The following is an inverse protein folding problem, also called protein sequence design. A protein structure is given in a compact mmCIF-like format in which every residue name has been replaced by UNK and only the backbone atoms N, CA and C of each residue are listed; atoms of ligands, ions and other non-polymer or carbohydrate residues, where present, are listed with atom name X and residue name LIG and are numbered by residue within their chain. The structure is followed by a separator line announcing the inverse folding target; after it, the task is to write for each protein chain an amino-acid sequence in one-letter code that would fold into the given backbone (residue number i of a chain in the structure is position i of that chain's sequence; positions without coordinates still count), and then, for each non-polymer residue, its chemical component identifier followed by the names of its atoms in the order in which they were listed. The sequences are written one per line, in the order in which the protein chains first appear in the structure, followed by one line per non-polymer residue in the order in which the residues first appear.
data_IF_934753434664
#
_entry.id   IF_934753434664
#
_cell.length_a   1.000
_cell.length_b   1.000
_cell.length_c   1.000
_cell.angle_alpha   90.00
_cell.angle_beta   90.00
_cell.angle_gamma   90.00
#
_symmetry.space_group_name_H-M   'P 1'
#
loop_
_entity.id
_entity.type
_entity.pdbx_description
1 polymer ?
#
# COMPACT_ATOMS: atom_id res chain seq x y z
N UNK A 1 -5.83 4.52 10.16
CA UNK A 1 -6.14 4.46 8.73
C UNK A 1 -5.62 5.71 7.83
N UNK A 2 -5.07 5.33 6.90
CA UNK A 2 -3.90 6.56 6.30
C UNK A 2 -4.80 6.82 4.70
N UNK A 3 -5.18 8.41 4.57
CA UNK A 3 -5.82 8.88 3.64
C UNK A 3 -5.14 8.25 2.49
N UNK A 4 -5.70 8.44 1.17
CA UNK A 4 -4.68 7.87 -0.19
C UNK A 4 -4.77 9.41 -1.19
N UNK A 5 -3.41 10.11 -1.41
CA UNK A 5 -3.81 11.75 -1.33
C UNK A 5 -3.55 11.54 -2.58
N UNK A 6 -4.59 12.74 -3.24
CA UNK A 6 -4.87 12.26 -5.57
C UNK A 6 -3.48 12.36 -5.99
N UNK A 7 -2.17 12.51 -5.38
CA UNK A 7 -1.04 12.41 -5.90
C UNK A 7 -0.15 11.16 -5.99
N UNK A 8 -0.02 10.78 -4.61
CA UNK A 8 0.69 9.59 -4.21
C UNK A 8 0.89 9.25 -2.61
N UNK A 9 0.57 7.67 -2.22
CA UNK A 9 1.52 7.87 -1.08
C UNK A 9 2.26 6.94 -0.99
N UNK A 10 3.58 7.20 -0.51
CA UNK A 10 4.65 6.66 -0.09
C UNK A 10 4.11 5.02 1.00
N UNK A 11 4.48 4.04 1.05
CA UNK A 11 4.10 2.76 1.85
C UNK A 11 5.61 2.35 1.92
N UNK A 12 6.21 2.56 3.53
CA UNK A 12 7.41 1.97 3.90
C UNK A 12 8.01 2.43 5.70
N UNK A 13 9.18 2.05 5.95
CA UNK A 13 9.11 2.74 7.49
C UNK A 13 9.77 4.06 6.70
N UNK A 14 9.96 4.73 5.77
CA UNK A 14 10.82 5.99 6.21
C UNK A 14 9.66 7.04 5.59
N UNK A 15 8.19 6.37 5.24
CA UNK A 15 7.18 6.96 4.83
C UNK A 15 6.34 7.67 6.27
N UNK A 16 6.53 9.26 6.00
CA UNK A 16 5.80 9.98 7.25
C UNK A 16 4.12 9.86 7.59
N UNK A 17 3.34 9.46 6.97
CA UNK A 17 1.95 8.88 6.78
C UNK A 17 1.98 7.45 7.54
N UNK A 18 3.24 6.27 8.12
CA UNK A 18 3.45 5.11 9.32
C UNK A 18 3.80 5.61 9.94
N UNK A 19 4.72 6.60 10.59
CA UNK A 19 5.63 7.25 11.66
C UNK A 19 4.61 6.59 12.80
N UNK A 20 5.38 6.44 14.33
CA UNK A 20 4.68 6.15 15.54
C UNK A 20 4.06 5.13 15.62
N UNK A 21 4.07 3.91 14.72
CA UNK A 21 3.06 2.69 15.21
C UNK A 21 2.47 2.23 14.46
N UNK A 22 2.44 2.54 12.87
CA UNK A 22 1.94 2.19 11.53
C UNK A 22 3.19 0.92 11.00
N UNK A 23 3.59 1.60 10.06
CA UNK A 23 4.11 0.25 9.36
C UNK A 23 5.79 0.20 9.72
N UNK A 24 6.41 1.54 10.15
CA UNK A 24 7.67 2.11 10.67
C UNK A 24 8.17 0.81 11.62
N UNK A 25 7.72 0.28 12.45
CA UNK A 25 8.30 -0.73 13.08
C UNK A 25 8.53 -2.08 12.75
N UNK A 26 8.08 -2.61 11.36
CA UNK A 26 8.23 -4.16 10.57
C UNK A 26 9.56 -4.01 9.77
N UNK A 27 10.44 -4.03 10.66
CA UNK A 27 11.71 -4.67 10.13
C UNK A 27 12.01 -5.03 8.53
N UNK A 28 10.85 -5.75 8.26
CA UNK A 28 10.49 -6.41 6.89
C UNK A 28 9.94 -5.94 5.62
N UNK A 29 9.60 -4.52 6.38
CA UNK A 29 8.82 -3.77 5.06
C UNK A 29 10.58 -3.00 4.93
N UNK A 30 10.81 -2.97 3.54
CA UNK A 30 11.52 -1.26 3.47
C UNK A 30 11.40 0.12 3.69
N UNK A 31 12.54 0.75 3.54
CA UNK A 31 12.26 2.08 3.92
C UNK A 31 11.37 3.07 2.90
N UNK A 32 11.65 2.53 1.66
CA UNK A 32 10.54 2.83 0.84
C UNK A 32 10.44 1.32 -0.09
N UNK A 33 8.81 0.98 0.26
CA UNK A 33 8.57 -0.16 -0.14
C UNK A 33 7.86 -0.42 -1.66
N UNK A 34 6.76 0.52 -0.96
CA UNK A 34 5.93 0.53 -1.98
C UNK A 34 4.99 1.83 -2.74
N UNK A 35 4.43 2.14 -3.58
CA UNK A 35 3.74 3.36 -3.45
C UNK A 35 2.15 3.10 -3.98
N UNK A 36 0.86 3.72 -3.87
CA UNK A 36 0.06 3.76 -3.93
C UNK A 36 -0.19 5.26 -4.90
N UNK A 37 -0.72 5.10 -6.18
CA UNK A 37 -1.05 6.29 -6.77
C UNK A 37 -2.47 6.43 -7.42
N UNK A 38 -2.87 7.08 -8.24
CA UNK A 38 -4.26 7.00 -9.09
C UNK A 38 -4.14 6.63 -10.55
N UNK A 39 -4.42 6.42 -11.39
CA UNK A 39 -4.21 6.30 -12.92
C UNK A 39 -5.73 6.01 -13.24
N UNK A 40 -6.04 7.48 -14.08
CA UNK A 40 -7.61 7.41 -14.68
C UNK A 40 -8.87 6.80 -13.79
N UNK A 41 -8.59 7.68 -12.45
CA UNK A 41 -9.57 7.08 -11.56
C UNK A 41 -9.23 5.71 -11.05
N UNK A 42 -8.17 5.05 -11.09
CA UNK A 42 -8.02 3.86 -10.69
C UNK A 42 -6.91 3.66 -9.53
N UNK A 43 -7.35 3.24 -8.35
CA UNK A 43 -6.02 2.92 -7.57
C UNK A 43 -5.23 2.10 -7.57
N UNK A 44 -3.53 2.24 -7.89
CA UNK A 44 -2.65 1.37 -8.37
C UNK A 44 -1.39 1.14 -7.36
N UNK A 45 -1.03 0.03 -7.27
CA UNK A 45 0.45 -0.43 -6.50
C UNK A 45 1.56 -0.76 -7.47
N UNK A 46 2.62 -0.43 -7.02
CA UNK A 46 4.04 -0.64 -7.84
C UNK A 46 4.98 -0.55 -6.38
N UNK A 47 5.67 -1.73 -6.31
CA UNK A 47 6.54 -2.09 -5.50
C UNK A 47 7.86 -1.23 -6.00
N UNK A 48 8.59 -0.78 -5.31
CA UNK A 48 10.01 -0.12 -5.41
C UNK A 48 11.26 -0.65 -5.32
N UNK A 49 11.07 -1.89 -6.14
CA UNK A 49 12.01 -3.10 -5.67
C UNK A 49 12.09 -3.35 -3.87
N UNK A 50 11.47 -3.53 -3.57
CA UNK A 50 11.69 -4.37 -2.12
C UNK A 50 12.02 -5.47 -2.24
N UNK A 51 13.03 -5.28 -0.40
CA UNK A 51 13.85 -6.77 -0.04
C UNK A 51 12.94 -8.18 0.23
N UNK A 52 11.48 -7.54 0.62
CA UNK A 52 10.37 -8.99 0.76
C UNK A 52 9.81 -8.95 -0.34
N UNK A 53 8.75 -7.87 -1.09
CA UNK A 53 7.86 -7.72 -2.04
C UNK A 53 6.86 -7.74 -1.27
N UNK A 54 5.78 -7.15 -2.54
CA UNK A 54 4.49 -6.23 -2.30
C UNK A 54 3.54 -7.51 -2.93
N UNK A 55 2.71 -8.08 -2.15
CA UNK A 55 1.49 -8.72 -2.80
C UNK A 55 0.17 -8.35 -2.78
N UNK A 56 -0.73 -8.67 -3.65
CA UNK A 56 -2.41 -8.34 -4.14
C UNK A 56 -2.56 -10.27 -4.36
N UNK A 57 -3.41 -9.90 -3.10
CA UNK A 57 -4.69 -11.39 -3.25
C UNK A 57 -3.49 -12.67 -3.16
N UNK A 58 -2.79 -12.63 -2.19
CA UNK A 58 -1.75 -13.32 -2.22
C UNK A 58 -0.50 -13.32 -3.70
N UNK A 59 -0.58 -13.23 -4.36
CA UNK A 59 0.27 -13.02 -5.55
C UNK A 59 1.20 -11.87 -5.73
N UNK A 60 2.31 -12.08 -5.74
CA UNK A 60 3.76 -11.11 -5.81
C UNK A 60 3.38 -10.20 -6.67
N UNK A 61 3.83 -9.43 -6.66
CA UNK A 61 3.02 -8.11 -7.74
C UNK A 61 5.33 -7.84 -8.18
N UNK A 62 5.22 -7.37 -9.60
CA UNK A 62 6.30 -7.03 -10.00
C UNK A 62 7.08 -5.89 -10.05
N UNK A 63 8.61 -5.61 -9.17
CA UNK A 63 8.90 -4.61 -9.17
C UNK A 63 8.85 -3.24 -10.48
N UNK A 64 8.48 -1.89 -9.95
CA UNK A 64 8.37 -1.70 -11.29
C UNK A 64 7.21 -1.66 -12.52
N UNK A 65 6.35 -2.66 -12.19
CA UNK A 65 5.48 -2.82 -12.50
C UNK A 65 3.90 -2.28 -12.44
N UNK A 66 3.38 -1.19 -12.40
CA UNK A 66 1.93 -0.74 -11.10
C UNK A 66 1.02 -2.14 -12.28
N UNK A 67 0.21 -2.33 -10.36
CA UNK A 67 -0.95 -3.64 -10.71
C UNK A 67 -2.03 -2.47 -9.96
N UNK A 68 -3.52 -2.73 -10.84
CA UNK A 68 -4.74 -1.84 -10.02
C UNK A 68 -5.11 -2.83 -8.71
N UNK A 69 -5.54 -1.50 -7.92
CA UNK A 69 -5.93 -2.19 -6.65
C UNK A 69 -7.55 -1.83 -6.73
N UNK A 70 -8.00 -2.66 -6.41
CA UNK A 70 -9.60 -2.22 -5.62
C UNK A 70 -10.32 -2.72 -3.87
N UNK A 71 -11.15 -1.96 -3.60
CA UNK A 71 -11.38 -2.39 -2.47
C UNK A 71 -11.61 -3.46 -2.16
N UNK A 72 -11.31 -3.95 -0.93
CA UNK A 72 -11.71 -5.70 -0.80
C UNK A 72 -10.51 -6.65 -1.07
N UNK A 73 -9.77 -6.40 -1.84
CA UNK A 73 -8.68 -6.73 -2.04
C UNK A 73 -7.54 -6.81 -0.73
N UNK A 74 -6.97 -7.81 -0.77
CA UNK A 74 -5.70 -7.86 0.81
C UNK A 74 -4.48 -7.52 -0.47
N UNK A 75 -3.96 -6.24 -0.12
CA UNK A 75 -2.45 -5.60 -0.07
C UNK A 75 -1.55 -6.68 1.40
N UNK A 76 -0.40 -6.95 1.09
CA UNK A 76 0.67 -7.43 1.96
C UNK A 76 1.82 -7.50 1.31
N UNK A 77 2.49 -6.48 2.88
CA UNK A 77 3.64 -6.34 2.45
C UNK A 77 5.17 -7.28 3.37
N UNK A 78 5.98 -7.17 2.63
CA UNK A 78 7.51 -8.04 3.20
C UNK A 78 6.42 -9.48 3.83
N UNK A 79 6.67 -10.09 4.89
CA UNK A 79 6.44 -11.53 4.68
C UNK A 79 4.96 -11.66 5.44
N UNK A 80 3.98 -10.57 6.06
CA UNK A 80 3.37 -11.08 6.44
C UNK A 80 2.42 -9.54 7.81
N UNK A 81 3.00 -8.36 6.71
CA UNK A 81 2.18 -6.98 7.01
C UNK A 81 0.77 -7.01 5.93
N UNK A 82 -0.70 -7.53 6.68
CA UNK A 82 -1.51 -7.01 5.74
C UNK A 82 -1.98 -5.61 5.83
N UNK A 83 -2.51 -4.85 4.44
CA UNK A 83 -2.96 -3.79 4.67
C UNK A 83 -4.19 -3.60 3.87
N UNK A 84 -5.35 -3.23 4.76
CA UNK A 84 -6.75 -3.55 3.93
C UNK A 84 -7.03 -2.17 3.10
N UNK A 85 -7.55 -2.52 2.24
CA UNK A 85 -8.22 -1.16 0.83
C UNK A 85 -9.34 -1.14 1.56
N UNK A 86 -9.84 0.18 1.97
CA UNK A 86 -11.26 0.47 2.25
C UNK A 86 -11.62 1.65 1.46
N UNK A 87 -13.03 1.53 0.93
CA UNK A 87 -13.34 2.68 0.07
C UNK A 87 -14.34 3.06 1.54
N UNK A 88 -14.19 4.59 1.58
CA UNK A 88 -15.22 5.55 2.59
C UNK A 88 -16.17 5.82 1.83
N UNK A 89 -17.51 5.79 2.30
CA UNK A 89 -18.87 6.78 1.66
C UNK A 89 -17.89 8.33 2.69
N UNK A 90 -19.35 9.19 1.82
CA UNK A 90 -19.33 10.54 2.51
C UNK A 90 -19.51 10.36 3.88
N UNK A 91 -19.93 9.58 4.86
CA UNK A 91 -20.06 9.78 6.16
C UNK A 91 -18.60 8.76 6.56
N UNK A 92 -17.69 8.99 6.24
CA UNK A 92 -16.64 7.67 6.65
C UNK A 92 -16.53 6.24 6.80
N UNK A 93 -17.90 5.57 6.53
CA UNK A 93 -17.77 4.61 6.60
C UNK A 93 -17.75 3.60 5.52
N UNK A 94 -16.95 2.48 5.92
CA UNK A 94 -16.79 1.20 4.58
C UNK A 94 -17.83 1.55 3.60
N UNK A 95 -17.89 1.12 2.55
CA UNK A 95 -18.70 0.35 1.61
C UNK A 95 -18.61 -0.69 1.15
#
# INVERSE_FOLDING_TARGET
MVDIPAEELSIGRSSPAFRGGGIDHYDQVSRAHARLFWIDGHLHVDDLNSANGTFVDGQKITPGAPVALNAGQELRLGLDVPCRIVQLNEFGEPV
#
